data_IF_433527409586
#
_entry.id   IF_433527409586
#
_cell.length_a   1.000
_cell.length_b   1.000
_cell.length_c   1.000
_cell.angle_alpha   90.00
_cell.angle_beta   90.00
_cell.angle_gamma   90.00
#
_symmetry.space_group_name_H-M   'P 1'
#
loop_
_entity.id
_entity.type
_entity.pdbx_description
1 polymer ?
#
# COMPACT_ATOMS: atom_id res chain seq x y z
N UNK A 1 -3.52 13.14 -4.29
CA UNK A 1 -2.68 12.53 -4.75
C UNK A 1 -1.67 12.67 -6.05
N UNK A 2 -0.58 12.22 -5.73
CA UNK A 2 0.47 11.93 -7.55
C UNK A 2 -0.35 11.00 -8.43
N UNK A 3 0.58 10.80 -9.23
CA UNK A 3 0.40 9.76 -10.19
C UNK A 3 1.22 8.65 -9.55
N UNK A 4 0.95 7.86 -9.65
CA UNK A 4 1.61 6.89 -9.19
C UNK A 4 2.82 6.06 -10.12
N UNK A 5 3.54 5.68 -9.80
CA UNK A 5 5.07 5.46 -10.35
C UNK A 5 5.26 3.56 -10.28
N UNK A 6 5.49 2.83 -11.47
CA UNK A 6 5.91 1.62 -11.20
C UNK A 6 6.96 1.03 -11.60
N UNK A 7 7.92 2.36 -12.05
CA UNK A 7 9.68 2.05 -12.01
C UNK A 7 10.14 1.52 -11.18
N UNK A 8 10.79 0.73 -11.28
CA UNK A 8 11.50 0.49 -9.86
C UNK A 8 12.62 1.70 -8.98
N UNK A 9 13.16 2.50 -9.76
CA UNK A 9 13.68 3.38 -9.76
C UNK A 9 13.22 4.45 -9.00
N UNK A 10 12.08 4.68 -8.65
CA UNK A 10 11.14 5.60 -8.45
C UNK A 10 10.65 5.27 -6.48
N UNK A 11 10.34 3.55 -6.51
CA UNK A 11 10.37 2.94 -5.39
C UNK A 11 11.91 2.64 -4.62
N UNK A 12 13.07 3.44 -4.69
CA UNK A 12 14.31 2.80 -4.81
C UNK A 12 14.29 0.62 -4.47
N UNK A 13 14.11 0.08 -5.43
CA UNK A 13 13.62 -1.26 -5.35
C UNK A 13 14.79 -2.05 -6.23
N UNK A 14 15.78 -2.62 -5.59
CA UNK A 14 17.09 -3.44 -6.40
C UNK A 14 16.68 -4.92 -7.35
N UNK A 15 15.83 -4.24 -8.41
CA UNK A 15 15.27 -5.55 -8.85
C UNK A 15 15.93 -5.46 -10.61
N UNK A 16 15.87 -6.32 -11.04
CA UNK A 16 16.68 -6.15 -12.46
C UNK A 16 15.86 -5.37 -13.96
N UNK A 17 13.98 -5.11 -13.36
CA UNK A 17 13.23 -4.62 -14.26
C UNK A 17 11.94 -4.34 -13.56
N UNK A 18 10.88 -3.52 -14.29
CA UNK A 18 10.04 -3.17 -13.92
C UNK A 18 9.07 -4.61 -14.14
N UNK A 19 8.19 -4.99 -13.48
CA UNK A 19 7.20 -6.10 -13.45
C UNK A 19 5.84 -5.64 -12.94
N UNK A 20 4.61 -6.51 -12.92
CA UNK A 20 3.50 -6.79 -12.34
C UNK A 20 3.58 -7.22 -10.97
N UNK A 21 4.02 -8.35 -10.80
CA UNK A 21 4.58 -9.19 -9.68
C UNK A 21 5.78 -9.26 -9.75
N UNK A 22 6.63 -9.06 -8.14
CA UNK A 22 7.92 -9.35 -7.99
C UNK A 22 7.82 -10.35 -6.63
N UNK A 23 8.33 -11.71 -6.51
CA UNK A 23 8.70 -12.51 -5.62
C UNK A 23 9.81 -12.40 -5.22
N UNK A 24 9.58 -12.34 -3.35
CA UNK A 24 10.74 -11.96 -2.40
C UNK A 24 10.92 -13.30 -1.49
N UNK A 25 12.24 -13.63 -1.08
CA UNK A 25 12.28 -14.23 0.06
C UNK A 25 12.38 -13.54 1.38
N UNK A 26 11.19 -13.84 2.23
CA UNK A 26 11.12 -12.71 3.71
C UNK A 26 10.34 -13.58 4.28
N UNK A 27 11.34 -13.98 5.03
CA UNK A 27 11.34 -14.64 6.68
C UNK A 27 11.32 -16.22 6.43
N UNK A 28 12.03 -17.11 5.69
CA UNK A 28 11.96 -17.86 5.33
C UNK A 28 10.77 -18.91 4.32
N UNK A 29 9.97 -17.75 3.72
CA UNK A 29 8.48 -18.30 2.80
C UNK A 29 8.87 -17.11 1.44
N UNK A 30 8.74 -17.74 0.29
CA UNK A 30 8.63 -17.01 -1.24
C UNK A 30 6.57 -16.26 -0.87
N UNK A 31 7.03 -15.03 -0.86
CA UNK A 31 6.31 -13.91 -0.86
C UNK A 31 6.17 -13.38 -2.19
N UNK A 32 4.74 -13.06 -2.59
CA UNK A 32 4.63 -12.02 -4.02
C UNK A 32 4.23 -10.80 -4.21
N UNK A 33 4.70 -9.59 -4.20
CA UNK A 33 4.36 -8.22 -3.62
C UNK A 33 3.78 -7.63 -5.48
N UNK A 34 3.45 -6.58 -5.46
CA UNK A 34 3.26 -5.59 -6.18
C UNK A 34 3.84 -4.77 -5.31
N UNK A 35 4.41 -3.39 -6.25
CA UNK A 35 5.16 -2.13 -5.66
C UNK A 35 4.73 -1.47 -6.73
N UNK A 36 4.96 -0.27 -5.88
CA UNK A 36 4.16 1.23 -6.79
C UNK A 36 4.88 2.57 -5.65
N UNK A 37 4.80 3.51 -6.51
CA UNK A 37 5.44 4.83 -5.61
C UNK A 37 4.47 5.63 -5.88
N UNK A 38 3.72 6.19 -4.45
CA UNK A 38 2.81 7.41 -4.60
C UNK A 38 3.31 8.53 -4.14
N UNK A 39 4.46 8.58 -4.55
CA UNK A 39 5.56 10.10 -4.01
C UNK A 39 6.83 9.34 -2.74
N UNK A 40 5.69 8.15 -2.30
CA UNK A 40 6.53 7.33 -1.22
C UNK A 40 6.63 5.38 -1.68
N UNK A 41 7.56 4.45 -1.39
CA UNK A 41 7.46 3.68 -1.57
C UNK A 41 6.22 2.40 -0.99
N UNK A 42 5.57 2.09 -1.61
CA UNK A 42 4.92 0.53 -1.13
C UNK A 42 4.96 -0.34 -1.75
N UNK A 43 5.04 -1.76 -0.83
CA UNK A 43 5.07 -2.97 -1.54
C UNK A 43 3.45 -3.04 -0.87
N UNK A 44 3.01 -4.43 -1.89
CA UNK A 44 1.28 -4.56 -1.37
C UNK A 44 1.99 -6.04 -1.51
N UNK A 45 1.16 -7.07 -0.73
CA UNK A 45 0.91 -8.29 -0.95
C UNK A 45 -0.47 -8.63 -0.87
N UNK A 46 -1.59 -9.19 -1.89
CA UNK A 46 -2.55 -9.64 -1.78
C UNK A 46 -2.60 -10.92 -0.93
N UNK A 47 -3.67 -11.07 -0.16
CA UNK A 47 -4.15 -11.77 0.95
C UNK A 47 -5.31 -12.45 0.69
N UNK A 48 -5.45 -13.84 1.40
CA UNK A 48 -7.19 -14.29 1.30
C UNK A 48 -7.70 -13.52 2.40
N UNK A 49 -7.20 -13.06 3.65
CA UNK A 49 -8.06 -12.48 4.45
C UNK A 49 -7.51 -11.39 5.71
N UNK A 50 -7.70 -10.53 5.48
CA UNK A 50 -6.76 -9.48 6.55
C UNK A 50 -6.76 -9.83 7.72
N UNK A 51 -7.50 -10.44 8.80
CA UNK A 51 -7.76 -10.89 10.00
C UNK A 51 -6.48 -11.70 9.97
N UNK A 52 -6.77 -12.63 9.10
CA UNK A 52 -5.52 -13.88 9.75
C UNK A 52 -4.07 -13.79 8.77
N UNK A 53 -4.14 -12.31 8.13
CA UNK A 53 -2.72 -11.46 7.57
C UNK A 53 -1.49 -11.79 8.55
N UNK A 54 -0.34 -12.41 8.18
CA UNK A 54 0.67 -12.13 9.25
C UNK A 54 1.45 -10.89 9.15
N UNK A 55 0.72 -9.64 9.00
CA UNK A 55 1.37 -8.43 9.13
C UNK A 55 2.37 -7.88 10.47
N UNK A 56 2.25 -8.62 11.72
CA UNK A 56 3.26 -8.62 12.71
C UNK A 56 4.51 -9.00 12.18
N UNK A 57 4.85 -10.52 11.33
CA UNK A 57 5.75 -11.30 10.63
C UNK A 57 6.13 -10.55 9.49
N UNK A 58 5.69 -10.65 8.26
CA UNK A 58 5.61 -10.27 6.76
C UNK A 58 5.79 -8.68 6.80
N UNK A 59 5.08 -7.97 8.43
CA UNK A 59 5.18 -6.44 7.86
C UNK A 59 6.63 -5.37 8.01
N UNK A 60 7.38 -5.90 9.60
CA UNK A 60 8.70 -5.83 9.77
C UNK A 60 9.97 -6.40 8.35
N UNK A 61 9.65 -7.74 7.85
CA UNK A 61 10.69 -7.92 7.17
C UNK A 61 10.82 -7.56 5.82
N UNK A 62 9.21 -7.20 5.50
CA UNK A 62 9.37 -6.68 4.01
C UNK A 62 9.54 -5.20 4.02
N UNK A 63 9.55 -4.78 5.24
CA UNK A 63 9.64 -2.60 5.60
C UNK A 63 11.32 -2.95 5.69
N UNK A 64 12.29 -3.73 6.12
CA UNK A 64 13.48 -3.89 6.32
C UNK A 64 14.07 -4.76 5.08
N UNK A 65 13.44 -5.20 4.24
CA UNK A 65 13.88 -6.17 3.15
C UNK A 65 15.04 -5.62 2.30
N UNK A 66 16.37 -6.43 1.69
CA UNK A 66 17.47 -5.78 1.43
C UNK A 66 17.19 -5.03 -0.12
N UNK A 67 16.19 -5.48 -0.66
CA UNK A 67 15.61 -4.76 -1.86
C UNK A 67 15.26 -3.50 -2.13
N UNK A 68 14.90 -3.10 -0.95
CA UNK A 68 14.31 -2.16 -0.42
C UNK A 68 15.16 -0.81 0.54
N UNK A 69 16.24 0.18 -0.34
CA UNK A 69 17.56 0.38 0.44
C UNK A 69 17.04 1.38 1.64
N UNK A 70 15.28 2.19 0.86
CA UNK A 70 15.09 3.14 1.77
C UNK A 70 14.08 2.57 2.81
N UNK A 71 13.95 1.44 2.72
CA UNK A 71 12.58 0.74 3.20
C UNK A 71 11.18 1.02 2.81
N UNK A 72 10.61 -0.02 2.62
CA UNK A 72 8.59 0.22 2.17
C UNK A 72 7.39 0.31 2.99
N UNK A 73 6.46 0.77 2.86
CA UNK A 73 5.12 0.27 3.75
C UNK A 73 5.18 -0.47 3.14
N UNK A 74 4.49 -1.80 3.91
CA UNK A 74 3.44 -2.60 3.23
C UNK A 74 1.98 -2.98 3.74
N UNK A 75 1.65 -2.67 2.45
CA UNK A 75 0.09 -3.45 2.22
C UNK A 75 -0.32 -5.09 1.95
N UNK A 76 -1.43 -4.94 3.33
CA UNK A 76 -1.91 -6.46 3.01
C UNK A 76 -2.96 -6.76 2.43
N UNK A 77 -3.74 -6.34 1.36
CA UNK A 77 -5.21 -6.41 0.25
C UNK A 77 -5.84 -7.89 0.67
N UNK A 78 -6.69 -7.28 1.03
CA UNK A 78 -7.78 -8.45 0.60
C UNK A 78 -9.02 -7.70 -0.29
N UNK A 79 -9.27 -8.86 -1.72
CA UNK A 79 -10.09 -8.57 -2.62
C UNK A 79 -11.13 -8.48 -2.17
N UNK A 80 -12.47 -8.15 -1.80
CA UNK A 80 -13.76 -8.37 -1.64
C UNK A 80 -14.42 -8.87 -2.72
N UNK A 81 -14.75 -7.58 -3.81
CA UNK A 81 -14.70 -7.67 -4.98
C UNK A 81 -14.10 -6.72 -5.56
N UNK A 82 -14.56 -6.05 -7.24
CA UNK A 82 -13.55 -5.28 -7.81
C UNK A 82 -13.78 -3.91 -7.58
N UNK A 83 -14.76 -3.51 -6.57
CA UNK A 83 -14.73 -2.14 -6.16
C UNK A 83 -14.71 -2.16 -4.97
N UNK A 84 -14.21 -3.11 -3.84
CA UNK A 84 -14.31 -3.21 -2.41
C UNK A 84 -12.93 -4.12 -2.06
N UNK A 85 -12.41 -3.22 -1.45
CA UNK A 85 -10.80 -3.85 -0.52
C UNK A 85 -10.95 -3.73 0.75
N UNK A 86 -10.46 -4.89 1.87
CA UNK A 86 -10.18 -4.68 2.69
C UNK A 86 -8.23 -4.39 2.48
N UNK A 87 -7.90 -3.48 4.17
CA UNK A 87 -6.49 -3.11 3.46
C UNK A 87 -5.77 -2.79 5.15
N UNK A 88 -4.98 -3.72 5.53
CA UNK A 88 -4.00 -3.42 6.75
C UNK A 88 -2.42 -3.05 6.61
N UNK A 89 -2.02 -1.97 6.79
CA UNK A 89 -0.87 -1.90 6.44
C UNK A 89 0.60 -1.48 8.10
N UNK A 90 1.15 -1.54 7.19
CA UNK A 90 2.65 -1.56 8.62
C UNK A 90 3.73 -0.52 7.56
N UNK A 91 3.56 0.57 8.39
CA UNK A 91 4.17 1.90 7.82
C UNK A 91 5.75 1.67 8.31
N UNK A 92 6.57 2.51 6.88
CA UNK A 92 7.91 2.75 7.34
C UNK A 92 8.10 3.36 8.39
N UNK A 93 8.85 2.81 9.40
CA UNK A 93 9.54 3.83 10.70
C UNK A 93 8.04 3.57 11.56
N UNK A 94 7.04 3.41 11.82
CA UNK A 94 5.97 3.26 12.70
C UNK A 94 5.56 2.02 13.50
N UNK A 95 5.14 0.98 12.32
CA UNK A 95 4.56 0.11 12.85
C UNK A 95 3.15 -0.34 11.91
N UNK A 96 2.27 -1.35 12.39
CA UNK A 96 1.01 -1.13 12.05
C UNK A 96 0.32 -0.15 12.71
N UNK A 97 -0.31 0.67 11.28
CA UNK A 97 -1.05 1.80 11.37
C UNK A 97 -2.51 1.73 11.33
N UNK A 98 -3.78 2.25 12.12
CA UNK A 98 -5.02 2.20 11.90
C UNK A 98 -5.85 2.58 10.15
N UNK A 99 -4.80 3.86 9.77
CA UNK A 99 -4.98 4.03 8.32
C UNK A 99 -4.08 4.73 7.52
N UNK A 100 -3.95 4.23 6.31
CA UNK A 100 -2.95 4.91 5.56
C UNK A 100 -3.19 5.52 4.46
N UNK A 101 -3.59 6.74 4.22
CA UNK A 101 -3.75 7.45 3.14
C UNK A 101 -2.98 6.75 1.93
N UNK A 102 -1.67 6.65 1.60
CA UNK A 102 -0.78 6.45 0.58
C UNK A 102 -0.94 4.94 0.23
N UNK A 103 -1.21 4.02 1.38
CA UNK A 103 -1.35 3.20 1.56
C UNK A 103 -2.49 2.22 0.43
N UNK A 104 -3.42 3.07 1.12
CA UNK A 104 -5.18 2.98 0.10
C UNK A 104 -4.56 3.33 -1.14
N UNK A 105 -4.12 3.95 -1.67
CA UNK A 105 -3.99 4.65 -3.27
C UNK A 105 -2.91 3.71 -3.63
N UNK A 106 -2.04 2.67 -3.07
CA UNK A 106 -0.68 1.90 -3.55
C UNK A 106 -1.73 0.74 -3.97
N UNK A 107 -2.70 0.20 -3.08
CA UNK A 107 -2.78 -0.90 -2.88
C UNK A 107 -4.10 -0.79 -4.33
N UNK A 108 -4.70 0.24 -4.29
CA UNK A 108 -5.71 0.04 -6.03
C UNK A 108 -5.01 0.38 -6.88
N UNK A 109 -3.79 1.18 -6.83
CA UNK A 109 -3.00 1.28 -7.86
C UNK A 109 -2.57 -0.12 -8.38
N UNK A 110 -1.99 -1.25 -7.49
CA UNK A 110 -1.65 -2.18 -7.86
C UNK A 110 -2.49 -3.26 -8.13
N UNK A 111 -3.58 -3.63 -7.37
CA UNK A 111 -4.94 -4.24 -7.52
C UNK A 111 -5.37 -3.84 -9.14
N UNK A 112 -5.46 -2.23 -9.48
CA UNK A 112 -6.09 -1.95 -10.81
C UNK A 112 -5.22 -2.47 -11.94
N UNK A 113 -3.64 -2.00 -12.26
CA UNK A 113 -2.10 -2.44 -12.64
C UNK A 113 -2.81 -4.29 -12.81
N UNK A 114 -2.99 -5.09 -12.22
CA UNK A 114 -3.45 -6.29 -12.23
C UNK A 114 -4.92 -6.83 -12.90
N UNK A 115 -5.60 -5.86 -12.66
CA UNK A 115 -6.93 -6.60 -13.46
C UNK A 115 -7.42 -6.92 -12.72
N UNK A 116 -7.45 -6.44 -11.23
CA UNK A 116 -8.86 -7.13 -10.23
C UNK A 116 -9.36 -6.28 -9.64
N UNK A 117 -9.25 -5.15 -9.96
CA UNK A 117 -9.97 -4.12 -9.22
C UNK A 117 -10.33 -2.94 -10.63
N UNK A 118 -11.89 -2.21 -10.09
CA UNK A 118 -11.82 -0.86 -10.75
C UNK A 118 -11.59 0.28 -11.08
N UNK A 119 -11.85 1.25 -11.90
CA UNK A 119 -11.37 2.90 -10.99
C UNK A 119 -11.80 3.74 -10.25
N UNK A 120 -12.83 3.02 -9.49
CA UNK A 120 -13.39 3.51 -8.29
C UNK A 120 -13.47 2.19 -7.50
N UNK A 121 -12.53 2.73 -6.01
CA UNK A 121 -12.68 1.48 -5.04
C UNK A 121 -12.79 1.86 -3.77
N UNK A 122 -13.90 1.28 -3.20
CA UNK A 122 -13.50 1.43 -1.81
C UNK A 122 -12.46 0.69 -0.70
N UNK A 123 -12.13 1.42 -0.20
CA UNK A 123 -11.01 0.60 0.96
C UNK A 123 -11.41 1.12 2.60
N UNK A 124 -11.64 -0.36 3.00
CA UNK A 124 -12.30 -0.28 4.26
C UNK A 124 -10.49 -0.73 5.05
N UNK A 125 -10.26 0.17 6.17
CA UNK A 125 -9.00 0.21 7.23
C UNK A 125 -9.69 0.19 8.75
N UNK A 126 -8.32 -0.64 9.31
CA UNK A 126 -9.29 -0.27 10.84
C UNK A 126 -9.02 1.02 11.42
N UNK A 127 -9.42 2.27 10.69
CA UNK A 127 -9.58 3.63 10.85
C UNK A 127 -10.49 4.22 10.27
N UNK A 128 -11.76 3.40 8.88
CA UNK A 128 -12.30 3.92 8.44
C UNK A 128 -12.44 3.53 7.22
N UNK A 129 -12.82 4.11 6.43
CA UNK A 129 -13.22 3.76 5.31
C UNK A 129 -12.53 4.85 4.14
N UNK A 130 -11.90 4.95 2.81
CA UNK A 130 -11.51 5.19 2.35
C UNK A 130 -12.24 5.24 0.75
N UNK A 131 -12.35 6.43 0.12
CA UNK A 131 -12.91 6.05 -1.40
C UNK A 131 -11.28 6.38 -2.16
N UNK A 132 -11.09 5.52 -3.18
CA UNK A 132 -10.15 6.03 -4.12
C UNK A 132 -10.54 5.94 -5.63
N UNK A 133 -10.14 7.13 -6.64
CA UNK A 133 -10.52 6.97 -7.78
C UNK A 133 -9.35 7.01 -8.46
N UNK A 134 -9.17 6.15 -9.34
CA UNK A 134 -8.23 6.30 -10.40
C UNK A 134 -8.00 5.61 -11.93
N UNK A 135 -8.38 6.95 -12.90
CA UNK A 135 -8.14 6.58 -14.21
C UNK A 135 -7.07 5.30 -14.76
N UNK A 136 -6.28 5.16 -14.19
CA UNK A 136 -4.89 4.56 -14.51
C UNK A 136 -3.60 5.07 -14.52
N UNK A 137 -2.76 4.52 -15.67
CA UNK A 137 -1.40 5.03 -15.91
C UNK A 137 -1.47 6.16 -16.39
N UNK A 138 -0.31 7.03 -16.11
CA UNK A 138 -0.04 8.69 -16.45
C UNK A 138 -1.55 9.60 -14.80
N UNK A 139 -2.28 8.70 -15.02
CA UNK A 139 -3.28 10.42 -14.44
C UNK A 139 -3.38 9.83 -12.71
N UNK A 140 -3.12 11.03 -12.63
CA UNK A 140 -3.39 11.25 -10.85
C UNK A 140 -4.51 10.48 -10.00
N UNK A 141 -4.40 10.19 -8.51
CA UNK A 141 -5.13 9.36 -7.81
C UNK A 141 -5.94 10.75 -6.90
N UNK A 142 -7.06 9.73 -7.28
CA UNK A 142 -7.93 11.05 -6.33
C UNK A 142 -8.23 10.20 -4.60
N UNK A 143 -7.96 10.49 -3.62
CA UNK A 143 -8.31 10.02 -2.50
C UNK A 143 -9.67 10.65 -1.88
N UNK A 144 -10.32 10.02 -1.23
CA UNK A 144 -11.83 10.93 -0.47
C UNK A 144 -11.64 10.01 1.03
N UNK A 145 -11.75 10.71 1.76
CA UNK A 145 -12.15 10.46 2.98
C UNK A 145 -12.49 11.15 4.34
N UNK A 146 -12.88 10.96 5.85
CA UNK A 146 -13.49 12.09 6.46
C UNK A 146 -12.25 12.64 7.23
N UNK A 147 -12.51 13.97 7.65
CA UNK A 147 -11.39 14.57 8.73
C UNK A 147 -12.15 15.05 9.76
N UNK A 148 -11.71 14.93 11.08
CA UNK A 148 -12.35 15.76 11.95
C UNK A 148 -11.09 16.44 12.83
N UNK A 149 -12.05 17.53 13.00
CA UNK A 149 -10.69 18.09 14.14
C UNK A 149 -10.99 17.66 15.80
N UNK A 150 -9.55 16.78 16.11
CA UNK A 150 -9.90 17.07 17.87
C UNK A 150 -9.67 17.78 18.99
N UNK A 151 -8.82 18.41 18.73
CA UNK A 151 -7.98 19.67 19.47
C UNK A 151 -7.89 21.07 19.08
N UNK A 152 -7.61 22.67 19.65
CA UNK A 152 -6.39 23.48 19.43
C UNK A 152 -5.99 23.63 20.64
N UNK A 153 -4.66 23.73 20.28
CA UNK A 153 -3.68 24.43 21.31
C UNK A 153 -2.73 24.85 21.25
N UNK A 154 -1.47 25.12 21.98
CA UNK A 154 -0.50 26.09 21.78
C UNK A 154 0.59 25.45 22.94
N UNK A 155 2.21 24.81 22.52
CA UNK A 155 3.20 24.52 23.11
C UNK A 155 4.09 25.22 22.76
N UNK A 156 4.89 24.90 24.00
CA UNK A 156 6.46 25.91 23.88
C UNK A 156 7.69 24.54 23.53
N UNK A 157 7.97 24.71 22.56
CA UNK A 157 9.32 23.90 22.22
C UNK A 157 10.69 23.36 23.54
#
# INVERSE_FOLDING_TARGET
>A
MGVPDFAPASLPFNTSGEAYVYPLEVAGSEVEIGAVSIGNPHAVVTVASVDTAPVDRLGPALETHPDFPRRTNVGFMEIKNHSHIRLRVYERGTGETRACGTGACAAVAVGRRHGKLEESVQVALPGGNLQVDWAGPGEPIWLTGPTEKVYEGTFEL
#
